data_IF_181162544920
#
_entry.id   IF_181162544920
#
_cell.length_a   1.000
_cell.length_b   1.000
_cell.length_c   1.000
_cell.angle_alpha   90.00
_cell.angle_beta   90.00
_cell.angle_gamma   90.00
#
_symmetry.space_group_name_H-M   'P 1'
#
loop_
_entity.id
_entity.type
_entity.pdbx_description
1 polymer ?
#
# COMPACT_ATOMS: atom_id res chain seq x y z
N UNK A 1 -7.96 -8.58 -11.59
CA UNK A 1 -7.47 -7.79 -13.02
C UNK A 1 -8.01 -6.40 -13.28
N UNK A 2 -7.44 -5.61 -13.59
CA UNK A 2 -7.96 -4.18 -14.00
C UNK A 2 -7.75 -3.88 -15.55
N UNK A 3 -9.17 -3.62 -16.28
CA UNK A 3 -9.57 -3.52 -17.40
C UNK A 3 -9.01 -1.64 -17.81
N UNK A 4 -8.32 -1.44 -18.44
CA UNK A 4 -7.68 0.29 -18.85
C UNK A 4 -9.18 0.49 -19.53
N UNK A 5 -9.25 1.74 -20.15
CA UNK A 5 -10.31 2.53 -20.51
C UNK A 5 -10.88 1.85 -21.53
N UNK A 6 -11.77 1.19 -21.96
CA UNK A 6 -12.77 0.65 -23.31
C UNK A 6 -13.09 -0.55 -23.14
N UNK A 7 -13.97 -1.26 -24.38
CA UNK A 7 -14.50 -2.34 -23.85
C UNK A 7 -13.22 -3.28 -24.12
N UNK A 8 -13.10 -4.27 -23.69
CA UNK A 8 -12.23 -5.34 -23.42
C UNK A 8 -12.24 -6.33 -24.84
N UNK A 9 -10.92 -6.69 -25.20
CA UNK A 9 -10.49 -7.37 -26.38
C UNK A 9 -11.18 -8.39 -25.88
N UNK A 10 -11.63 -9.30 -27.06
CA UNK A 10 -11.66 -10.76 -27.04
C UNK A 10 -10.71 -11.61 -25.74
N UNK A 11 -9.15 -11.15 -26.47
CA UNK A 11 -8.12 -11.69 -25.67
C UNK A 11 -7.74 -11.31 -24.09
N UNK A 12 -8.15 -10.53 -23.50
CA UNK A 12 -8.60 -9.85 -22.36
C UNK A 12 -9.82 -10.54 -21.48
N UNK A 13 -10.49 -10.51 -22.38
CA UNK A 13 -11.76 -11.73 -22.24
C UNK A 13 -11.43 -12.90 -21.84
N UNK A 14 -11.00 -13.86 -22.44
CA UNK A 14 -10.61 -14.74 -22.57
C UNK A 14 -9.49 -14.72 -21.25
N UNK A 15 -8.57 -14.26 -21.20
CA UNK A 15 -7.64 -14.17 -20.10
C UNK A 15 -8.09 -14.28 -18.82
N UNK A 16 -9.25 -13.20 -18.58
CA UNK A 16 -10.57 -13.23 -17.25
C UNK A 16 -10.90 -14.36 -17.35
N UNK A 17 -11.64 -14.89 -17.82
CA UNK A 17 -12.04 -16.38 -17.94
C UNK A 17 -11.61 -17.21 -17.53
N UNK A 18 -9.89 -17.41 -18.34
CA UNK A 18 -8.83 -18.08 -17.27
C UNK A 18 -8.81 -18.12 -15.85
N UNK A 19 -8.68 -16.96 -15.48
CA UNK A 19 -8.26 -16.50 -13.91
C UNK A 19 -9.27 -16.43 -13.32
N UNK A 20 -11.08 -16.46 -13.68
CA UNK A 20 -12.16 -16.49 -12.79
C UNK A 20 -11.79 -18.07 -12.75
N UNK A 21 -11.78 -18.84 -13.23
CA UNK A 21 -11.74 -20.60 -13.22
C UNK A 21 -10.46 -21.03 -12.47
N UNK A 22 -9.14 -20.22 -12.58
CA UNK A 22 -8.19 -20.76 -12.18
C UNK A 22 -9.20 -20.18 -10.32
N UNK A 23 -9.53 -18.95 -9.94
CA UNK A 23 -9.39 -18.64 -9.00
C UNK A 23 -10.90 -19.52 -8.08
N UNK A 24 -11.48 -20.10 -9.22
CA UNK A 24 -12.94 -20.39 -8.54
C UNK A 24 -12.23 -22.12 -7.91
N UNK A 25 -11.45 -22.60 -8.62
CA UNK A 25 -11.03 -23.93 -8.27
C UNK A 25 -10.12 -23.93 -7.47
N UNK A 26 -9.46 -22.59 -6.87
CA UNK A 26 -8.50 -22.55 -5.72
C UNK A 26 -9.16 -22.21 -4.58
N UNK A 27 -10.73 -22.10 -4.66
CA UNK A 27 -11.45 -21.59 -3.78
C UNK A 27 -10.52 -20.18 -3.88
N UNK A 28 -10.41 -19.14 -4.58
CA UNK A 28 -9.59 -17.92 -4.20
C UNK A 28 -11.32 -17.04 -4.51
N UNK A 29 -11.49 -16.02 -4.16
CA UNK A 29 -12.72 -15.11 -3.96
C UNK A 29 -11.85 -14.07 -5.37
N UNK A 30 -12.80 -14.30 -6.27
CA UNK A 30 -12.32 -13.32 -8.15
C UNK A 30 -13.38 -12.71 -7.87
N UNK A 31 -12.77 -11.47 -8.33
CA UNK A 31 -13.77 -10.22 -8.67
C UNK A 31 -13.22 -9.39 -9.64
N UNK A 32 -14.00 -8.91 -10.84
CA UNK A 32 -13.85 -7.87 -11.51
C UNK A 32 -13.76 -6.46 -10.84
N UNK A 33 -12.84 -5.69 -11.18
CA UNK A 33 -12.66 -4.20 -10.76
C UNK A 33 -13.05 -3.44 -11.86
N UNK A 34 -13.60 -2.53 -11.87
CA UNK A 34 -13.63 -1.43 -12.63
C UNK A 34 -12.98 -0.26 -12.41
N UNK A 35 -12.11 0.64 -13.70
CA UNK A 35 -11.43 1.63 -13.20
C UNK A 35 -11.33 2.61 -11.82
N UNK A 36 -12.78 2.80 -12.31
CA UNK A 36 -14.03 3.94 -11.67
C UNK A 36 -13.90 3.61 -9.99
N UNK A 37 -13.74 2.20 -9.47
CA UNK A 37 -13.68 1.74 -8.72
C UNK A 37 -12.62 1.72 -7.35
N UNK A 38 -11.24 2.02 -8.11
CA UNK A 38 -10.30 2.67 -8.05
C UNK A 38 -9.93 4.05 -7.89
N UNK A 39 -9.58 5.19 -6.50
CA UNK A 39 -9.33 6.06 -6.54
C UNK A 39 -7.88 6.15 -7.21
N UNK A 40 -7.70 6.97 -8.56
CA UNK A 40 -6.79 7.36 -9.50
C UNK A 40 -4.95 7.40 -8.81
N UNK A 41 -5.26 8.26 -7.68
CA UNK A 41 -3.78 8.55 -7.23
C UNK A 41 -3.99 7.41 -6.55
N UNK A 42 -4.83 6.31 -5.81
CA UNK A 42 -4.36 5.25 -5.01
C UNK A 42 -3.63 4.14 -6.05
N UNK A 43 -3.87 4.43 -6.93
CA UNK A 43 -3.42 3.69 -8.31
C UNK A 43 -1.94 4.09 -8.15
N UNK A 44 -1.48 5.26 -8.36
CA UNK A 44 -0.73 6.42 -8.35
C UNK A 44 0.78 5.78 -7.27
N UNK A 45 -0.35 5.84 -6.60
CA UNK A 45 0.90 5.57 -4.77
C UNK A 45 1.13 4.17 -4.95
N UNK A 46 0.38 2.96 -5.43
CA UNK A 46 0.83 1.92 -5.26
C UNK A 46 1.87 1.57 -6.21
N UNK A 47 1.50 2.12 -7.40
CA UNK A 47 3.02 2.05 -8.43
C UNK A 47 4.10 2.94 -7.93
N UNK A 48 4.30 3.57 -7.30
CA UNK A 48 5.42 4.08 -6.47
C UNK A 48 5.88 3.41 -5.19
N UNK A 49 5.17 2.30 -4.65
CA UNK A 49 5.28 1.46 -3.37
C UNK A 49 5.69 0.09 -4.00
N UNK A 50 5.59 -0.33 -5.48
CA UNK A 50 5.49 -1.90 -5.72
C UNK A 50 7.19 -1.82 -5.61
N UNK A 51 7.99 -0.81 -6.38
CA UNK A 51 8.87 -1.38 -6.81
C UNK A 51 10.37 -1.71 -5.65
N UNK A 52 9.77 -1.22 -4.36
CA UNK A 52 10.61 -1.84 -2.56
C UNK A 52 10.07 -2.89 -2.12
N UNK A 53 9.07 -3.64 -2.29
CA UNK A 53 8.57 -4.53 -2.28
C UNK A 53 9.17 -6.42 -2.78
N UNK A 54 10.13 -6.14 -2.46
CA UNK A 54 11.09 -7.54 -2.46
C UNK A 54 10.88 -8.61 -1.03
N UNK A 55 9.97 -9.50 -1.30
CA UNK A 55 9.34 -10.33 -0.41
C UNK A 55 10.69 -10.65 0.65
N UNK A 56 12.02 -11.21 0.48
CA UNK A 56 13.02 -11.65 1.45
C UNK A 56 13.56 -10.16 1.96
N UNK A 57 13.33 -9.24 1.38
CA UNK A 57 13.82 -7.62 2.02
C UNK A 57 13.19 -7.26 3.34
N UNK A 58 11.92 -7.37 2.33
CA UNK A 58 10.52 -6.93 3.05
C UNK A 58 10.07 -7.76 4.60
N UNK A 59 10.97 -9.21 4.74
CA UNK A 59 10.42 -9.82 5.87
C UNK A 59 11.17 -9.30 6.79
N UNK A 60 12.56 -9.51 6.29
CA UNK A 60 13.57 -9.66 7.33
C UNK A 60 13.40 -8.07 8.13
N UNK A 61 13.28 -7.11 7.34
CA UNK A 61 12.95 -6.09 7.89
C UNK A 61 12.44 -5.30 8.44
N UNK A 62 10.92 -6.16 8.42
CA UNK A 62 9.77 -5.84 9.22
C UNK A 62 9.57 -6.76 10.63
N UNK A 63 10.20 -7.67 10.27
CA UNK A 63 10.32 -8.88 11.54
C UNK A 63 11.62 -8.44 12.57
N UNK A 64 12.27 -7.04 12.67
CA UNK A 64 13.29 -6.53 12.88
C UNK A 64 13.02 -5.50 14.27
N UNK A 65 13.85 -5.39 14.94
CA UNK A 65 13.22 -4.54 16.47
C UNK A 65 13.27 -3.44 15.90
N UNK A 66 14.38 -2.75 14.76
CA UNK A 66 14.54 -1.99 14.76
C UNK A 66 13.68 -1.14 13.40
N UNK A 67 12.84 -2.38 13.11
CA UNK A 67 11.82 -1.65 12.17
C UNK A 67 10.55 -1.15 13.24
N UNK A 68 10.45 -2.01 13.95
CA UNK A 68 9.31 -2.01 15.19
C UNK A 68 9.50 -0.23 15.71
N UNK A 69 10.77 -0.17 15.81
CA UNK A 69 11.19 1.03 16.72
C UNK A 69 11.00 2.28 15.75
N UNK A 70 11.16 2.19 14.52
CA UNK A 70 10.91 3.36 13.66
C UNK A 70 9.43 3.64 12.98
N UNK A 71 8.76 2.62 13.02
CA UNK A 71 7.43 2.88 12.77
C UNK A 71 7.07 3.73 14.57
N UNK A 72 6.82 3.26 15.25
CA UNK A 72 6.89 3.51 16.64
C UNK A 72 6.91 5.33 16.20
N UNK A 73 8.27 5.81 16.48
CA UNK A 73 8.64 7.26 16.22
C UNK A 73 8.30 7.86 15.29
N UNK A 74 8.32 7.20 13.83
CA UNK A 74 7.36 7.92 12.41
C UNK A 74 5.71 8.34 13.00
N UNK A 75 5.21 7.57 13.73
CA UNK A 75 3.63 7.51 13.88
C UNK A 75 3.19 8.25 14.58
N UNK A 76 4.32 8.82 15.71
CA UNK A 76 4.15 9.79 16.74
C UNK A 76 4.40 11.24 15.60
N UNK A 77 5.19 11.49 15.24
CA UNK A 77 5.88 12.08 14.13
C UNK A 77 5.73 13.31 13.16
N UNK A 78 4.87 12.17 11.91
CA UNK A 78 4.87 12.07 10.89
C UNK A 78 3.41 13.11 10.92
N UNK A 79 2.42 13.55 11.08
CA UNK A 79 1.30 14.18 11.41
C UNK A 79 1.59 16.06 11.36
N UNK A 80 2.95 16.13 11.96
CA UNK A 80 3.25 17.28 12.81
C UNK A 80 4.19 17.72 12.08
N UNK A 81 4.89 16.84 11.22
CA UNK A 81 5.86 17.50 10.55
C UNK A 81 6.28 16.95 9.01
N UNK A 82 7.08 17.34 8.04
CA UNK A 82 6.88 17.02 6.71
C UNK A 82 7.27 15.57 6.75
N UNK A 83 6.85 14.54 6.54
CA UNK A 83 6.95 13.30 6.80
C UNK A 83 8.57 12.53 6.35
N UNK A 84 9.14 13.43 5.31
CA UNK A 84 10.65 13.22 5.15
C UNK A 84 11.67 13.14 6.59
N UNK A 85 11.20 14.40 7.23
CA UNK A 85 11.85 14.90 8.62
C UNK A 85 11.57 13.73 9.33
N UNK A 86 10.06 13.32 9.81
CA UNK A 86 9.83 12.40 10.23
C UNK A 86 10.63 11.38 10.10
N UNK A 87 10.74 10.96 9.31
CA UNK A 87 10.94 9.65 8.77
C UNK A 87 12.53 9.67 8.85
N UNK A 88 13.27 10.38 8.83
CA UNK A 88 14.68 10.77 9.02
C UNK A 88 15.19 10.92 10.37
N UNK A 89 14.46 11.51 11.64
CA UNK A 89 14.36 11.09 12.99
C UNK A 89 14.23 9.82 13.48
N UNK A 90 13.33 8.96 12.77
CA UNK A 90 12.70 7.86 13.06
C UNK A 90 13.95 6.85 12.90
N UNK A 91 14.17 6.90 11.53
CA UNK A 91 15.17 6.24 11.17
C UNK A 91 16.91 6.43 11.92
N UNK A 92 17.04 7.68 12.26
CA UNK A 92 18.53 8.07 13.17
C UNK A 92 18.11 6.92 14.58
N UNK A 93 16.85 7.29 15.17
CA UNK A 93 16.87 6.38 16.38
C UNK A 93 16.34 5.07 16.19
N UNK A 94 16.15 4.55 14.94
CA UNK A 94 16.35 3.01 15.04
C UNK A 94 17.78 2.58 14.08
N UNK A 95 18.37 3.40 13.99
CA UNK A 95 19.91 2.83 13.37
C UNK A 95 19.72 3.51 11.99
N UNK A 96 18.33 2.96 10.92
CA UNK A 96 18.93 2.92 9.55
C UNK A 96 18.95 4.57 9.14
N UNK A 97 19.97 4.34 7.82
CA UNK A 97 20.35 5.40 6.75
C UNK A 97 20.03 5.29 5.89
N UNK A 98 19.88 6.49 5.04
CA UNK A 98 19.98 6.65 3.12
C UNK A 98 17.97 5.38 2.79
N UNK A 99 19.63 4.43 1.70
CA UNK A 99 18.56 3.72 1.25
C UNK A 99 17.32 2.69 2.25
N UNK A 100 17.70 2.29 3.63
CA UNK A 100 17.22 1.60 4.58
C UNK A 100 15.61 2.05 4.97
N UNK A 101 16.05 3.62 5.18
CA UNK A 101 15.33 4.06 6.18
C UNK A 101 13.96 5.22 5.06
N UNK A 102 14.68 5.03 3.58
CA UNK A 102 13.15 4.61 2.38
C UNK A 102 12.24 3.94 2.08
N UNK A 103 13.00 2.71 2.38
CA UNK A 103 12.51 1.60 2.20
C UNK A 103 11.57 1.53 3.32
N UNK A 104 12.31 1.66 4.62
CA UNK A 104 11.15 1.57 6.00
C UNK A 104 10.11 2.19 5.46
N UNK A 105 10.07 3.79 5.32
CA UNK A 105 9.04 4.45 4.85
C UNK A 105 8.00 3.84 4.12
N UNK A 106 8.32 3.69 2.88
CA UNK A 106 7.34 3.01 1.92
C UNK A 106 6.83 1.93 2.09
N UNK A 107 7.85 0.47 2.78
CA UNK A 107 6.82 -0.45 3.75
C UNK A 107 5.86 0.36 4.79
N UNK A 108 6.69 1.11 5.61
CA UNK A 108 5.07 1.26 6.70
C UNK A 108 3.86 2.24 6.35
N UNK A 109 3.99 2.56 4.66
CA UNK A 109 2.70 3.32 4.25
C UNK A 109 2.21 2.08 3.17
N UNK A 110 2.83 1.25 2.66
CA UNK A 110 1.87 -0.35 2.09
C UNK A 110 1.50 -1.50 3.23
N UNK A 111 2.14 -1.17 4.09
CA UNK A 111 1.71 -2.26 5.65
C UNK A 111 0.40 -1.41 6.33
N UNK A 112 0.14 -0.22 5.61
CA UNK A 112 -0.77 0.75 7.14
C UNK A 112 -0.23 0.77 8.21
N UNK A 113 1.40 0.23 8.90
CA UNK A 113 1.89 0.68 10.09
C UNK A 113 1.87 1.65 10.38
N UNK A 114 1.96 3.32 9.35
CA UNK A 114 1.33 4.48 10.05
C UNK A 114 0.30 4.71 9.14
N UNK A 115 -0.99 5.22 9.85
CA UNK A 115 -2.31 5.64 9.23
C UNK A 115 -2.18 6.68 8.33
N UNK A 116 -1.77 6.17 6.95
CA UNK A 116 -1.74 7.29 5.69
C UNK A 116 -3.12 6.78 4.59
N UNK A 117 -3.35 8.55 4.47
CA UNK A 117 -4.91 8.19 3.40
C UNK A 117 -4.02 8.40 2.25
N UNK A 118 -4.10 6.52 1.10
CA UNK A 118 -2.97 6.79 0.26
C UNK A 118 -4.48 6.87 -1.20
N UNK A 119 -5.40 7.20 -1.08
CA UNK A 119 -6.03 8.01 -1.94
C UNK A 119 -5.98 9.07 -2.27
N UNK A 120 -5.45 9.96 -1.86
CA UNK A 120 -4.94 11.01 -2.21
C UNK A 120 -3.19 11.09 -2.53
N UNK A 121 -3.02 12.21 -3.15
CA UNK A 121 -1.59 12.34 -3.43
C UNK A 121 -0.05 12.39 -2.37
N UNK A 122 0.87 11.59 -2.05
CA UNK A 122 1.09 11.32 -0.86
C UNK A 122 2.39 12.47 -0.76
N UNK A 123 2.67 13.68 -0.30
CA UNK A 123 3.91 14.45 -0.67
C UNK A 123 4.54 14.20 0.89
N UNK A 124 6.07 13.92 0.48
CA UNK A 124 6.52 13.83 1.78
C UNK A 124 7.32 15.05 2.07
N UNK A 125 7.29 16.00 1.25
CA UNK A 125 7.50 17.43 2.17
C UNK A 125 6.25 17.92 3.08
N UNK A 126 5.29 17.20 3.05
CA UNK A 126 4.50 17.88 4.11
C UNK A 126 3.95 17.03 5.03
N UNK A 127 3.26 17.39 6.71
CA UNK A 127 2.68 16.33 7.12
C UNK A 127 1.77 15.14 6.57
N UNK A 128 1.51 13.89 6.97
CA UNK A 128 0.84 12.98 6.49
C UNK A 128 0.02 13.27 7.01
N UNK A 129 -1.57 12.73 6.00
CA UNK A 129 -2.91 12.84 6.41
C UNK A 129 -3.35 11.19 6.47
N UNK A 130 -3.81 11.27 7.83
CA UNK A 130 -4.48 10.13 8.69
C UNK A 130 -6.36 9.58 7.35
N UNK A 131 -6.42 8.56 7.54
CA UNK A 131 -7.46 7.89 6.99
C UNK A 131 -6.92 6.84 5.87
N UNK A 132 -5.91 5.95 6.36
CA UNK A 132 -5.02 4.78 5.69
C UNK A 132 -6.74 3.66 6.02
N UNK A 133 -6.64 3.64 6.96
CA UNK A 133 -7.47 2.71 8.47
C UNK A 133 -8.82 2.80 7.28
N UNK A 134 -9.37 3.40 7.26
CA UNK A 134 -10.55 3.99 6.32
C UNK A 134 -11.08 3.41 5.01
N UNK A 135 -9.98 3.81 4.55
CA UNK A 135 -9.74 3.51 2.90
C UNK A 135 -9.58 1.75 2.79
N UNK A 136 -8.91 1.16 3.99
CA UNK A 136 -8.51 -0.26 3.83
C UNK A 136 -9.88 -0.68 4.42
N UNK A 137 -10.26 -0.42 5.59
CA UNK A 137 -11.84 -1.02 5.48
C UNK A 137 -12.34 -0.70 4.58
N UNK A 138 -12.97 0.23 3.88
CA UNK A 138 -13.87 0.04 2.80
C UNK A 138 -13.30 -0.69 1.68
N UNK A 139 -12.16 -0.77 1.17
CA UNK A 139 -11.86 -1.37 -0.07
C UNK A 139 -11.82 -2.76 0.73
N UNK A 140 -11.90 -3.48 1.79
CA UNK A 140 -12.06 -4.87 2.38
C UNK A 140 -13.03 -4.82 2.15
N UNK A 141 -14.64 -4.21 2.51
CA UNK A 141 -16.10 -4.53 2.75
C UNK A 141 -16.11 -4.26 1.14
N UNK A 142 -15.60 -3.46 0.29
CA UNK A 142 -16.07 -3.52 -1.05
C UNK A 142 -15.64 -4.53 -2.00
N UNK A 143 -14.61 -5.11 -1.75
CA UNK A 143 -13.56 -5.89 -2.64
C UNK A 143 -13.81 -7.35 -1.86
N UNK A 144 -13.47 -7.72 -0.87
CA UNK A 144 -14.04 -9.12 -0.17
C UNK A 144 -15.72 -9.52 -0.02
N UNK A 145 -16.41 -9.04 -0.23
CA UNK A 145 -17.44 -9.02 0.56
C UNK A 145 -18.27 -8.90 1.53
N UNK A 146 -16.66 -8.75 2.62
CA UNK A 146 -16.85 -8.66 4.23
C UNK A 146 -18.28 -8.11 4.89
N UNK A 147 -19.07 -8.25 4.27
CA UNK A 147 -20.28 -7.49 5.76
C UNK A 147 -20.15 -7.85 7.01
N UNK A 148 -19.91 -7.02 7.74
CA UNK A 148 -19.59 -6.81 8.88
C UNK A 148 -21.09 -6.59 9.64
#
# INVERSE_FOLDING_TARGET
SILEDGSPTDREIERLELDRRYCLHAAIPFRLAHPEEIPRDLIRQLHWLVPVLRPLALAALTNSLAYKMYVERFATTAYDRPAYVASREAGKHAGFTGRTEQMAMTIAFWRQDVDVDLSRTVSTSAPLRRGGIDLRARLASHWLGIVR
#
